data_IF_386991060461
#
_entry.id   IF_386991060461
#
_cell.length_a   1.000
_cell.length_b   1.000
_cell.length_c   1.000
_cell.angle_alpha   90.00
_cell.angle_beta   90.00
_cell.angle_gamma   90.00
#
_symmetry.space_group_name_H-M   'P 1'
#
loop_
_entity.id
_entity.type
_entity.pdbx_description
1 polymer ?
#
# COMPACT_ATOMS: atom_id res chain seq x y z
N UNK A 1 64.20 22.17 0.09
CA UNK A 1 63.33 20.85 0.39
C UNK A 1 61.74 20.48 0.65
N UNK A 2 61.42 19.60 -0.29
CA UNK A 2 59.70 19.74 -0.39
C UNK A 2 59.40 18.97 0.95
N UNK A 3 58.42 19.76 1.87
CA UNK A 3 57.71 18.77 2.67
C UNK A 3 56.14 18.09 1.93
N UNK A 4 56.14 16.79 1.81
CA UNK A 4 55.20 16.11 1.43
C UNK A 4 54.08 16.32 2.60
N UNK A 5 52.70 16.91 2.11
CA UNK A 5 51.17 16.57 2.76
C UNK A 5 50.79 15.52 2.39
N UNK A 6 50.76 14.78 3.15
CA UNK A 6 49.99 13.19 2.72
C UNK A 6 48.87 13.61 2.66
N UNK A 7 47.89 13.65 1.71
CA UNK A 7 46.55 13.48 1.49
C UNK A 7 45.73 12.16 1.93
N UNK A 8 45.29 11.97 3.00
CA UNK A 8 44.86 10.82 3.53
C UNK A 8 43.05 10.98 3.02
N UNK A 9 43.01 10.09 1.67
CA UNK A 9 42.34 10.06 1.09
C UNK A 9 40.35 9.74 1.87
N UNK A 10 39.86 10.52 1.84
CA UNK A 10 38.49 10.60 2.43
C UNK A 10 37.75 9.71 1.45
N UNK A 11 37.86 8.60 1.87
CA UNK A 11 36.76 7.47 1.18
C UNK A 11 35.08 7.81 1.15
N UNK A 12 34.68 8.36 -0.04
CA UNK A 12 33.36 8.46 -0.14
C UNK A 12 32.47 7.05 -0.29
N UNK A 13 31.61 6.50 1.22
CA UNK A 13 30.62 6.01 0.97
C UNK A 13 29.79 6.58 1.23
N UNK A 14 29.27 6.13 0.12
CA UNK A 14 27.43 6.83 0.14
C UNK A 14 27.05 6.26 -1.37
N UNK A 15 25.55 6.01 -0.79
CA UNK A 15 24.62 5.18 -1.60
C UNK A 15 24.12 3.78 -1.73
N UNK A 16 23.81 3.05 -0.50
CA UNK A 16 22.78 2.28 0.05
C UNK A 16 21.40 2.06 -0.05
N UNK A 17 21.13 3.70 0.47
CA UNK A 17 19.35 3.81 0.74
C UNK A 17 18.48 3.92 -0.27
N UNK A 18 18.38 4.53 -1.31
CA UNK A 18 17.64 4.85 -2.36
C UNK A 18 16.45 4.00 -3.00
N UNK A 19 17.08 2.66 -2.94
CA UNK A 19 16.16 1.49 -4.37
C UNK A 19 15.16 0.95 -2.48
N UNK A 20 15.58 1.03 -1.56
CA UNK A 20 15.00 0.35 -0.27
C UNK A 20 13.60 1.10 0.14
N UNK A 21 14.19 2.34 -0.19
CA UNK A 21 13.34 3.90 0.13
C UNK A 21 11.87 3.44 -0.96
N UNK A 22 12.18 3.42 -2.27
CA UNK A 22 11.43 3.12 -3.41
C UNK A 22 10.31 2.06 -3.47
N UNK A 23 10.72 0.61 -3.12
CA UNK A 23 10.25 -0.62 -2.92
C UNK A 23 9.48 0.08 -1.72
N UNK A 24 9.49 0.25 -0.91
CA UNK A 24 8.63 0.54 0.20
C UNK A 24 7.55 1.53 0.33
N UNK A 25 7.83 2.55 -0.57
CA UNK A 25 6.83 3.47 -0.89
C UNK A 25 6.15 3.25 -2.05
N UNK A 26 6.29 1.87 -2.75
CA UNK A 26 5.50 1.25 -3.49
C UNK A 26 4.55 0.14 -2.94
N UNK A 27 5.24 -0.33 -1.78
CA UNK A 27 4.21 -1.38 -1.09
C UNK A 27 3.54 -0.55 -0.17
N UNK A 28 3.60 0.58 0.24
CA UNK A 28 2.69 1.47 1.32
C UNK A 28 2.26 2.24 0.25
N UNK A 29 2.29 1.88 -0.77
CA UNK A 29 1.12 2.91 -1.97
C UNK A 29 0.20 1.55 -2.70
N UNK A 30 0.49 0.61 -2.42
CA UNK A 30 0.07 -0.51 -2.71
C UNK A 30 -0.94 -0.93 -1.61
N UNK A 31 -0.71 -1.02 -0.70
CA UNK A 31 -1.42 -0.98 0.92
C UNK A 31 -2.00 0.04 0.84
N UNK A 32 -2.06 1.00 0.56
CA UNK A 32 -3.26 1.86 0.72
C UNK A 32 -4.33 2.16 -0.29
N UNK A 33 -4.50 1.70 -1.45
CA UNK A 33 -5.36 1.34 -2.89
C UNK A 33 -6.15 0.10 -2.38
N UNK A 34 -5.11 -1.00 -1.92
CA UNK A 34 -5.70 -2.35 -1.33
C UNK A 34 -6.52 -1.68 0.36
N UNK A 35 -6.59 -0.33 0.91
CA UNK A 35 -7.39 0.06 2.11
C UNK A 35 -8.77 0.37 1.91
N UNK A 36 -8.53 1.05 0.81
CA UNK A 36 -9.67 2.06 0.07
C UNK A 36 -10.58 0.78 -0.71
N UNK A 37 -10.12 -0.15 -1.36
CA UNK A 37 -10.51 -1.47 -2.09
C UNK A 37 -11.72 -1.86 -0.83
N UNK A 38 -10.72 -2.41 0.57
CA UNK A 38 -11.43 -2.78 1.36
C UNK A 38 -12.68 -2.41 2.13
N UNK A 39 -12.34 -0.98 2.37
CA UNK A 39 -13.12 -0.17 3.13
C UNK A 39 -14.41 -0.19 1.85
N UNK A 40 -14.30 0.31 0.10
CA UNK A 40 -15.79 0.48 -0.58
C UNK A 40 -16.56 -0.61 -0.34
N UNK A 41 -15.77 -1.63 -0.48
CA UNK A 41 -16.25 -3.39 -0.35
C UNK A 41 -17.11 -3.46 0.48
N UNK A 42 -16.33 -3.25 2.13
CA UNK A 42 -17.18 -3.76 3.35
C UNK A 42 -18.45 -2.42 3.55
N UNK A 43 -17.85 -1.50 3.02
CA UNK A 43 -19.30 -0.42 3.29
C UNK A 43 -20.50 -0.82 2.07
N UNK A 44 -20.24 -1.53 1.14
CA UNK A 44 -21.13 -2.02 0.44
C UNK A 44 -21.88 -3.58 0.45
N UNK A 45 -20.83 -4.50 0.99
CA UNK A 45 -21.55 -5.43 1.56
C UNK A 45 -22.52 -4.85 2.74
N UNK A 46 -22.14 -4.21 4.09
CA UNK A 46 -22.94 -3.59 5.25
C UNK A 46 -24.19 -2.77 4.49
N UNK A 47 -24.39 -1.97 3.70
CA UNK A 47 -25.24 -1.39 3.02
C UNK A 47 -26.63 -2.35 2.35
N UNK A 48 -26.15 -3.84 1.92
CA UNK A 48 -26.58 -4.66 1.40
C UNK A 48 -28.07 -5.58 2.21
N UNK A 49 -27.24 -4.80 3.56
CA UNK A 49 -28.74 -5.53 5.03
C UNK A 49 -28.84 -7.05 4.68
N UNK A 50 -27.75 -8.10 4.32
CA UNK A 50 -27.67 -8.91 3.88
C UNK A 50 -26.79 -9.82 5.18
N UNK A 51 -27.83 -10.11 6.28
CA UNK A 51 -27.08 -11.06 7.48
C UNK A 51 -25.91 -12.15 7.32
N UNK A 52 -26.60 -12.94 6.17
CA UNK A 52 -25.22 -13.97 5.70
C UNK A 52 -24.21 -13.27 5.28
N UNK A 53 -24.02 -12.19 5.04
CA UNK A 53 -22.93 -11.49 4.46
C UNK A 53 -21.98 -10.52 5.52
N UNK A 54 -22.71 -10.58 6.93
CA UNK A 54 -21.81 -9.89 7.63
C UNK A 54 -20.69 -10.02 8.31
N UNK A 55 -20.18 -11.52 8.49
CA UNK A 55 -19.30 -11.90 8.56
C UNK A 55 -17.99 -11.56 7.53
N UNK A 56 -18.65 -11.22 6.11
CA UNK A 56 -17.33 -10.79 5.24
C UNK A 56 -17.30 -9.44 5.20
N UNK A 57 -18.40 -8.82 5.66
CA UNK A 57 -18.11 -7.41 5.53
C UNK A 57 -17.06 -7.28 7.22
N UNK A 58 -17.40 -7.55 8.09
CA UNK A 58 -16.68 -7.20 8.97
C UNK A 58 -14.91 -7.82 8.67
N UNK A 59 -14.99 -8.58 8.17
CA UNK A 59 -13.66 -9.68 7.95
C UNK A 59 -13.14 -8.46 6.48
N UNK A 60 -13.32 -7.51 6.00
CA UNK A 60 -12.93 -6.65 5.06
C UNK A 60 -12.63 -5.17 5.50
N UNK A 61 -13.66 -5.13 7.00
CA UNK A 61 -13.13 -3.97 7.45
C UNK A 61 -11.94 -4.33 8.61
N UNK A 62 -11.57 -5.38 8.94
CA UNK A 62 -10.42 -5.88 9.67
C UNK A 62 -8.96 -5.72 8.55
N UNK A 63 -9.20 -6.06 6.90
CA UNK A 63 -8.28 -6.32 6.17
C UNK A 63 -7.91 -4.46 5.85
N UNK A 64 -9.11 -3.96 5.55
CA UNK A 64 -8.98 -2.23 5.85
C UNK A 64 -7.78 -1.76 6.61
N UNK A 65 -8.14 -2.14 8.30
CA UNK A 65 -7.17 -1.78 9.25
C UNK A 65 -5.52 -2.40 8.99
N UNK A 66 -5.37 -3.77 8.30
CA UNK A 66 -4.17 -4.81 8.29
C UNK A 66 -3.48 -3.88 7.11
N UNK A 67 -3.90 -3.32 6.09
CA UNK A 67 -3.72 -2.58 5.04
C UNK A 67 -2.98 -1.08 5.48
N UNK A 68 -3.92 -0.50 6.29
CA UNK A 68 -3.40 0.62 6.54
C UNK A 68 -2.48 0.42 8.19
N UNK A 69 -2.17 -0.96 8.46
CA UNK A 69 -1.13 -0.67 9.30
C UNK A 69 0.42 -1.00 8.51
N UNK A 70 -0.06 -2.00 7.31
CA UNK A 70 1.22 -1.71 6.56
C UNK A 70 1.65 -1.10 5.78
N UNK A 71 0.66 0.16 5.69
CA UNK A 71 1.16 1.45 4.98
C UNK A 71 1.93 2.46 6.26
N UNK A 72 1.60 2.20 7.41
CA UNK A 72 2.00 3.19 8.23
C UNK A 72 3.32 2.92 8.96
N UNK A 73 3.99 1.62 8.02
CA UNK A 73 4.93 1.04 8.36
C UNK A 73 6.32 1.83 8.15
N UNK A 74 5.55 3.00 7.22
CA UNK A 74 6.45 3.40 5.60
C UNK A 74 5.97 5.01 5.84
N UNK A 75 4.69 5.15 6.25
CA UNK A 75 4.52 6.65 6.36
C UNK A 75 3.42 6.96 7.54
N UNK A 76 3.56 8.37 7.65
CA UNK A 76 3.32 8.40 8.90
C UNK A 76 1.19 8.22 9.45
N UNK A 77 0.83 8.01 10.32
CA UNK A 77 -0.69 7.81 10.36
C UNK A 77 -1.55 8.83 10.00
N UNK A 78 -1.58 10.26 9.56
CA UNK A 78 -1.64 11.15 8.87
C UNK A 78 -1.78 11.12 7.12
N UNK A 79 -0.76 10.68 6.93
CA UNK A 79 -0.52 11.15 5.54
C UNK A 79 -1.20 9.24 4.92
N UNK A 80 -1.18 8.70 5.67
CA UNK A 80 -2.14 7.40 5.23
C UNK A 80 -3.46 7.63 5.32
N UNK A 81 -3.69 7.79 6.49
CA UNK A 81 -5.84 8.19 6.72
C UNK A 81 -5.83 9.11 5.36
N UNK A 82 -5.80 10.39 4.75
CA UNK A 82 -5.68 11.29 3.90
C UNK A 82 -5.34 10.64 2.78
N UNK A 83 -4.29 9.58 2.14
CA UNK A 83 -4.35 8.98 0.93
C UNK A 83 -5.32 8.02 0.66
N UNK A 84 -5.70 7.06 1.77
CA UNK A 84 -6.94 6.09 1.47
C UNK A 84 -8.04 6.35 1.48
N UNK A 85 -7.92 7.69 2.08
CA UNK A 85 -9.76 8.63 1.60
C UNK A 85 -9.48 9.14 0.11
N UNK A 86 -8.37 9.58 0.10
CA UNK A 86 -7.62 10.12 -2.14
C UNK A 86 -8.30 8.87 -2.71
N UNK A 87 -7.84 7.53 -2.51
CA UNK A 87 -7.55 6.19 -2.94
C UNK A 87 -9.51 5.96 -3.06
N UNK A 88 -9.72 5.87 -2.01
CA UNK A 88 -11.08 6.05 -1.91
C UNK A 88 -11.82 6.86 -2.56
N UNK A 89 -11.87 8.25 -2.86
CA UNK A 89 -12.37 8.60 -3.72
C UNK A 89 -12.07 8.25 -5.49
N UNK A 90 -10.84 8.23 -5.48
CA UNK A 90 -10.77 7.81 -6.99
C UNK A 90 -11.02 6.95 -7.53
N UNK A 91 -11.18 5.84 -6.76
CA UNK A 91 -11.56 3.75 -7.24
C UNK A 91 -13.48 4.03 -6.99
N UNK A 92 -13.95 4.81 -6.39
CA UNK A 92 -15.41 5.32 -6.37
C UNK A 92 -15.89 5.73 -7.74
N UNK A 93 -14.96 6.69 -8.12
CA UNK A 93 -15.12 7.54 -9.87
C UNK A 93 -14.53 7.20 -10.48
N UNK A 94 -13.66 5.73 -10.69
CA UNK A 94 -13.51 5.16 -11.65
C UNK A 94 -14.65 3.76 -11.80
N UNK A 95 -15.60 4.34 -11.02
CA UNK A 95 -17.03 2.95 -11.36
C UNK A 95 -17.82 3.72 -12.07
N UNK A 96 -18.03 5.07 -12.08
CA UNK A 96 -18.36 5.60 -13.06
C UNK A 96 -20.20 6.09 -12.56
N UNK A 97 -20.18 6.10 -11.20
CA UNK A 97 -21.66 6.18 -10.74
C UNK A 97 -22.15 4.71 -10.75
N UNK A 98 -21.62 3.55 -11.65
CA UNK A 98 -21.99 1.97 -11.81
C UNK A 98 -21.90 1.43 -9.57
N UNK A 99 -22.99 0.84 -8.99
CA UNK A 99 -22.95 0.12 -7.57
C UNK A 99 -22.27 -1.30 -7.76
N UNK A 100 -21.79 -1.41 -9.01
CA UNK A 100 -21.16 -2.68 -9.26
C UNK A 100 -19.95 -2.84 -9.20
N UNK A 101 -19.49 -3.26 -7.51
CA UNK A 101 -17.88 -3.99 -7.21
C UNK A 101 -16.86 -4.33 -8.42
N UNK A 102 -17.52 -4.68 -9.44
CA UNK A 102 -16.79 -6.29 -10.18
C UNK A 102 -15.49 -5.56 -10.78
N UNK A 103 -15.68 -4.45 -11.28
CA UNK A 103 -14.31 -3.37 -11.83
C UNK A 103 -13.23 -3.47 -10.62
N UNK A 104 -13.63 -3.24 -9.08
CA UNK A 104 -12.83 -3.06 -8.27
C UNK A 104 -12.44 -4.42 -7.63
N UNK A 105 -13.26 -4.99 -7.69
CA UNK A 105 -12.94 -6.79 -7.65
C UNK A 105 -12.16 -7.20 -8.48
N UNK A 106 -12.05 -6.97 -9.82
CA UNK A 106 -10.82 -7.83 -11.22
C UNK A 106 -9.76 -7.15 -10.81
N UNK A 107 -9.90 -5.64 -10.54
CA UNK A 107 -8.08 -5.24 -9.90
C UNK A 107 -7.78 -5.60 -8.91
N UNK A 108 -8.21 -5.57 -7.75
CA UNK A 108 -7.32 -5.20 -6.21
C UNK A 108 -8.11 -6.59 -5.81
N UNK A 109 -8.80 -7.45 -5.70
CA UNK A 109 -9.19 -8.80 -4.82
C UNK A 109 -8.50 -9.56 -5.03
N UNK A 110 -7.13 -10.30 -6.07
CA UNK A 110 -6.29 -11.10 -6.14
C UNK A 110 -4.98 -10.29 -5.11
N UNK A 111 -4.67 -9.38 -6.14
CA UNK A 111 -3.49 -8.04 -5.33
C UNK A 111 -3.28 -7.60 -4.05
N UNK A 112 -4.64 -7.52 -3.12
CA UNK A 112 -4.76 -7.31 -2.14
C UNK A 112 -4.54 -8.24 -0.86
N UNK A 113 -5.24 -9.51 -1.67
CA UNK A 113 -5.50 -10.94 -0.57
C UNK A 113 -3.88 -11.23 -0.74
N UNK A 114 -2.92 -11.46 -1.32
CA UNK A 114 -1.81 -11.51 -1.68
C UNK A 114 -0.64 -10.85 -0.86
N UNK A 115 -1.24 -9.46 -1.29
CA UNK A 115 -0.42 -8.60 -0.30
C UNK A 115 -0.41 -8.64 1.07
N UNK A 116 -1.67 -8.95 1.59
CA UNK A 116 -1.62 -8.88 3.12
C UNK A 116 -1.57 -10.46 3.72
N UNK A 117 -1.31 -11.37 2.62
CA UNK A 117 -0.83 -12.93 3.07
C UNK A 117 0.91 -12.72 3.44
N UNK A 118 1.29 -12.08 2.15
CA UNK A 118 2.71 -11.73 2.54
C UNK A 118 3.15 -11.04 1.94
N UNK A 119 3.34 -9.68 3.10
CA UNK A 119 3.90 -8.55 2.96
C UNK A 119 5.25 -8.75 2.10
N UNK A 120 5.84 -9.77 2.91
CA UNK A 120 7.42 -9.81 2.84
C UNK A 120 7.79 -10.08 1.21
N UNK A 121 7.24 -10.84 0.76
CA UNK A 121 7.28 -11.49 -0.51
C UNK A 121 6.84 -10.35 -1.76
N UNK A 122 5.87 -9.55 -1.34
CA UNK A 122 5.32 -8.27 -1.97
C UNK A 122 6.32 -7.01 -2.26
N UNK A 123 6.70 -7.12 -1.15
CA UNK A 123 8.28 -5.96 -0.97
C UNK A 123 9.49 -6.45 -1.74
N UNK A 124 9.74 -7.65 -1.55
CA UNK A 124 10.60 -8.01 -2.49
C UNK A 124 10.42 -7.96 -4.13
N UNK A 125 9.36 -8.16 -4.73
CA UNK A 125 8.74 -8.05 -5.72
C UNK A 125 9.11 -6.48 -6.02
N UNK A 126 8.85 -5.19 -5.22
CA UNK A 126 8.67 -4.02 -5.46
C UNK A 126 10.45 -3.70 -5.24
N UNK A 127 11.45 -4.16 -4.83
CA UNK A 127 12.49 -3.91 -5.20
C UNK A 127 13.06 -4.46 -5.87
N UNK A 128 12.37 -5.64 -6.68
CA UNK A 128 13.44 -6.40 -7.79
C UNK A 128 12.78 -5.43 -9.20
N UNK A 129 11.22 -4.98 -8.65
CA UNK A 129 10.30 -3.67 -9.90
C UNK A 129 10.94 -2.45 -9.60
N UNK A 130 11.39 -2.06 -8.94
CA UNK A 130 12.05 -0.49 -8.15
C UNK A 130 13.87 -0.54 -9.04
N UNK A 131 14.19 -1.59 -8.91
CA UNK A 131 15.71 -1.47 -9.29
C UNK A 131 16.07 -1.12 -10.77
#
# INVERSE_FOLDING_TARGET
>A
MLKAFAIAGLMLTMSHSVFADEAQQALAKEAIECAAYYQISSEAIGAMNAPQMQAVGERLKASKVEAENLAKKYQSEAEVTQAVADAKARQIQSLGGSSNLGVLMGKYKEECKNLLADPQKRLDYWTMATM
#
